data_IF_761095580128
#
_entry.id   IF_761095580128
#
_cell.length_a   1.000
_cell.length_b   1.000
_cell.length_c   1.000
_cell.angle_alpha   90.00
_cell.angle_beta   90.00
_cell.angle_gamma   90.00
#
_symmetry.space_group_name_H-M   'P 1'
#
loop_
_entity.id
_entity.type
_entity.pdbx_description
1 polymer ?
#
# COMPACT_ATOMS: atom_id res chain seq x y z
N UNK A 1 -16.10 4.26 -23.44
CA UNK A 1 -15.17 5.04 -23.73
C UNK A 1 -16.33 6.01 -24.11
N UNK A 2 -16.01 7.21 -23.71
CA UNK A 2 -16.38 8.31 -23.75
C UNK A 2 -17.71 8.68 -23.12
N UNK A 3 -18.08 7.41 -22.63
CA UNK A 3 -19.33 7.68 -21.76
C UNK A 3 -19.21 8.81 -20.79
N UNK A 4 -20.63 9.46 -20.68
CA UNK A 4 -20.76 10.44 -19.10
C UNK A 4 -21.35 9.56 -18.10
N UNK A 5 -20.28 9.72 -17.46
CA UNK A 5 -20.64 9.39 -15.90
C UNK A 5 -21.57 10.46 -15.26
N UNK A 6 -22.44 10.23 -14.29
CA UNK A 6 -23.06 11.16 -13.78
C UNK A 6 -23.30 12.64 -14.15
N UNK A 7 -23.42 12.69 -15.59
CA UNK A 7 -23.75 13.68 -16.63
C UNK A 7 -22.80 14.67 -16.06
N UNK A 8 -21.45 14.01 -15.57
CA UNK A 8 -20.64 15.48 -15.45
C UNK A 8 -18.95 14.53 -15.90
N UNK A 9 -18.98 13.56 -16.14
CA UNK A 9 -17.46 12.88 -16.02
C UNK A 9 -17.27 12.16 -17.48
N UNK A 10 -16.76 12.60 -18.26
CA UNK A 10 -16.76 11.82 -19.67
C UNK A 10 -15.18 10.94 -19.77
N UNK A 11 -15.38 10.01 -19.46
CA UNK A 11 -14.80 8.56 -19.68
C UNK A 11 -14.06 8.80 -20.85
N UNK A 12 -12.23 9.16 -20.75
CA UNK A 12 -10.93 9.17 -21.42
C UNK A 12 -10.60 7.90 -21.63
N UNK A 13 -10.55 7.36 -21.12
CA UNK A 13 -9.69 6.08 -20.94
C UNK A 13 -9.41 5.40 -19.58
N UNK A 14 -8.75 3.68 -19.35
CA UNK A 14 -8.89 3.48 -18.36
C UNK A 14 -7.65 3.21 -17.77
N UNK A 15 -7.13 3.58 -16.84
CA UNK A 15 -5.43 3.40 -15.92
C UNK A 15 -5.80 2.60 -15.23
N UNK A 16 -6.23 1.86 -14.41
CA UNK A 16 -6.20 1.02 -13.76
C UNK A 16 -7.29 -0.30 -13.38
N UNK A 17 -6.99 -1.38 -12.17
CA UNK A 17 -8.02 -1.88 -12.06
C UNK A 17 -7.41 -2.59 -10.33
N UNK A 18 -8.38 -2.27 -9.31
CA UNK A 18 -8.03 -3.30 -8.10
C UNK A 18 -8.69 -4.90 -8.01
N UNK A 19 -8.54 -5.11 -7.03
CA UNK A 19 -9.75 -6.06 -6.63
C UNK A 19 -11.12 -5.96 -6.81
N UNK A 20 -11.70 -4.80 -6.26
CA UNK A 20 -12.81 -4.06 -5.73
C UNK A 20 -13.70 -2.91 -6.84
N UNK A 21 -12.40 -2.61 -7.63
CA UNK A 21 -12.71 -1.20 -8.53
C UNK A 21 -12.39 -1.43 -10.01
N UNK A 22 -12.71 -0.42 -11.02
CA UNK A 22 -11.68 -0.18 -12.03
C UNK A 22 -11.33 1.25 -12.15
N UNK A 23 -10.25 1.93 -12.66
CA UNK A 23 -9.78 3.38 -12.26
C UNK A 23 -9.97 3.82 -13.78
N UNK A 24 -10.44 5.44 -13.78
CA UNK A 24 -10.52 5.63 -15.49
C UNK A 24 -9.77 7.07 -15.47
N UNK A 25 -9.73 7.36 -16.62
CA UNK A 25 -8.83 9.16 -16.63
C UNK A 25 -10.55 9.79 -17.19
N UNK A 26 -11.45 10.89 -16.54
CA UNK A 26 -12.17 11.49 -17.24
C UNK A 26 -11.85 12.80 -17.44
N UNK A 27 -12.84 13.47 -18.31
CA UNK A 27 -12.80 15.24 -18.51
C UNK A 27 -13.73 15.27 -17.43
N UNK A 28 -13.91 16.09 -16.74
CA UNK A 28 -14.66 17.01 -15.44
C UNK A 28 -15.27 18.24 -16.60
N UNK A 29 -16.55 17.75 -16.93
CA UNK A 29 -17.41 18.72 -18.16
C UNK A 29 -18.07 19.65 -17.62
N UNK A 30 -18.07 20.06 -15.99
CA UNK A 30 -18.00 21.29 -14.90
C UNK A 30 -16.92 22.46 -14.75
N UNK A 31 -15.83 21.67 -14.46
CA UNK A 31 -14.63 22.04 -13.88
C UNK A 31 -13.99 22.91 -15.36
N UNK A 32 -14.12 21.71 -16.18
CA UNK A 32 -13.09 21.82 -17.33
C UNK A 32 -11.72 21.11 -17.11
N UNK A 33 -11.57 19.94 -16.50
CA UNK A 33 -9.85 19.73 -16.14
C UNK A 33 -9.85 18.65 -15.75
N UNK A 34 -9.02 17.15 -16.01
CA UNK A 34 -8.80 15.96 -15.84
C UNK A 34 -8.76 15.63 -14.46
N UNK A 35 -9.73 14.69 -14.20
CA UNK A 35 -9.83 14.20 -12.79
C UNK A 35 -10.04 12.27 -13.84
N UNK A 36 -9.62 11.44 -12.12
CA UNK A 36 -9.59 9.81 -11.95
C UNK A 36 -10.90 9.72 -11.15
N UNK A 37 -11.75 8.69 -12.10
CA UNK A 37 -12.77 8.00 -11.29
C UNK A 37 -12.60 6.81 -10.56
N UNK A 38 -12.66 6.89 -9.91
CA UNK A 38 -12.70 5.31 -9.49
C UNK A 38 -13.88 4.60 -9.17
N UNK A 39 -14.92 3.77 -10.46
CA UNK A 39 -15.39 3.19 -9.86
C UNK A 39 -16.04 1.85 -9.59
N UNK A 40 -15.71 1.46 -8.10
CA UNK A 40 -15.91 0.49 -7.35
C UNK A 40 -17.10 -0.80 -7.87
N UNK A 41 -16.51 -1.65 -7.40
CA UNK A 41 -18.03 -3.25 -7.45
C UNK A 41 -18.80 -2.66 -6.63
N UNK A 42 -20.12 -3.61 -6.75
CA UNK A 42 -21.32 -3.55 -5.81
C UNK A 42 -20.77 -2.97 -4.30
N UNK A 43 -21.82 -2.36 -3.08
CA UNK A 43 -21.22 -1.99 -2.03
C UNK A 43 -20.78 -3.41 -1.12
N UNK A 44 -19.83 -3.31 -0.61
CA UNK A 44 -18.82 -4.34 0.07
C UNK A 44 -18.20 -3.23 1.25
N UNK A 45 -17.76 -4.65 1.81
CA UNK A 45 -17.15 -3.97 3.52
C UNK A 45 -15.57 -2.63 3.19
N UNK A 46 -15.16 -3.58 2.53
CA UNK A 46 -13.55 -2.36 2.00
C UNK A 46 -14.03 -1.24 0.71
N UNK A 47 -15.12 -0.88 0.52
CA UNK A 47 -15.92 0.14 0.18
C UNK A 47 -16.78 1.02 0.95
N UNK A 48 -17.40 0.65 1.38
CA UNK A 48 -17.78 0.97 2.74
C UNK A 48 -16.92 1.61 3.69
N UNK A 49 -15.36 1.32 3.62
CA UNK A 49 -14.70 1.57 4.90
C UNK A 49 -13.91 2.52 3.88
N UNK A 50 -13.65 2.14 2.92
CA UNK A 50 -13.19 3.68 2.01
C UNK A 50 -13.68 5.01 2.01
N UNK A 51 -15.13 4.94 1.86
CA UNK A 51 -16.23 5.69 1.94
C UNK A 51 -16.20 6.92 3.90
N UNK A 52 -15.69 6.27 4.50
CA UNK A 52 -15.75 6.23 5.88
C UNK A 52 -14.44 6.84 5.96
N UNK A 53 -13.56 6.27 5.92
CA UNK A 53 -11.94 6.85 5.66
C UNK A 53 -12.05 8.47 4.82
N UNK A 54 -12.20 8.19 3.67
CA UNK A 54 -12.19 9.79 3.16
C UNK A 54 -13.70 10.46 3.75
N UNK A 55 -14.36 10.46 4.32
CA UNK A 55 -15.40 11.61 4.82
C UNK A 55 -14.63 12.07 5.74
N UNK A 56 -13.87 10.82 6.72
CA UNK A 56 -13.02 11.54 8.24
C UNK A 56 -11.91 12.18 7.89
N UNK A 57 -11.00 12.27 6.79
CA UNK A 57 -10.18 12.69 6.16
C UNK A 57 -10.87 14.06 5.75
N UNK A 58 -11.64 14.25 4.99
CA UNK A 58 -12.33 15.67 4.60
C UNK A 58 -13.27 16.35 5.65
N UNK A 59 -13.52 15.69 6.95
CA UNK A 59 -14.29 16.40 7.92
C UNK A 59 -12.91 16.98 8.92
N UNK A 60 -11.65 16.25 8.99
CA UNK A 60 -10.77 17.27 9.46
C UNK A 60 -10.66 18.72 9.62
N UNK A 61 -9.83 19.59 9.87
CA UNK A 61 -9.86 20.75 9.95
C UNK A 61 -8.83 20.89 8.62
N UNK A 62 -8.50 22.22 8.53
CA UNK A 62 -6.94 22.59 8.06
C UNK A 62 -5.84 22.63 8.96
N UNK A 63 -5.02 22.03 8.67
CA UNK A 63 -3.37 21.27 9.55
C UNK A 63 -2.44 22.47 8.71
N UNK A 64 -1.60 22.90 9.46
CA UNK A 64 -0.26 23.29 8.80
C UNK A 64 0.46 21.83 8.58
N UNK A 65 0.24 20.66 9.03
CA UNK A 65 0.61 19.62 9.22
C UNK A 65 1.18 19.12 7.62
N UNK A 66 2.56 19.17 7.29
CA UNK A 66 2.85 19.15 5.63
C UNK A 66 2.61 17.71 4.98
N UNK A 67 2.72 16.38 6.27
CA UNK A 67 2.17 15.20 6.04
C UNK A 67 0.75 15.07 5.38
N UNK A 68 -0.27 15.87 5.40
CA UNK A 68 -1.58 15.90 4.86
C UNK A 68 -1.31 16.15 3.44
N UNK A 69 -0.03 16.63 3.06
CA UNK A 69 -0.11 17.21 1.41
C UNK A 69 0.31 15.64 0.38
N UNK A 70 0.64 14.82 1.22
CA UNK A 70 1.22 13.54 0.70
C UNK A 70 -0.74 12.22 0.77
N UNK A 71 -1.41 12.76 1.23
CA UNK A 71 -2.27 12.34 1.63
C UNK A 71 -3.63 12.20 0.80
N UNK A 72 -3.43 11.60 -0.36
CA UNK A 72 -4.77 11.38 -1.13
C UNK A 72 -6.33 11.56 -0.69
N UNK A 73 -6.86 12.55 -1.23
CA UNK A 73 -8.21 13.21 -0.58
C UNK A 73 -9.19 13.45 -1.91
N UNK A 74 -10.45 12.20 -1.68
CA UNK A 74 -10.97 12.72 -2.80
C UNK A 74 -12.10 13.97 -2.72
N UNK A 75 -12.33 14.16 -4.14
CA UNK A 75 -12.46 15.79 -4.81
C UNK A 75 -14.43 15.41 -4.40
N UNK A 76 -14.70 14.59 -5.03
CA UNK A 76 -16.29 14.39 -4.75
C UNK A 76 -16.60 12.67 -4.67
N UNK A 77 -17.83 12.75 -4.70
CA UNK A 77 -18.28 10.97 -4.42
C UNK A 77 -20.01 10.95 -4.65
N UNK A 78 -20.16 9.88 -5.64
CA UNK A 78 -21.25 9.77 -6.39
C UNK A 78 -21.47 7.96 -6.51
N UNK A 79 -22.83 8.07 -6.76
CA UNK A 79 -23.08 6.39 -7.24
C UNK A 79 -23.62 6.66 -8.70
N UNK A 80 -23.33 5.25 -9.12
CA UNK A 80 -24.14 5.01 -10.88
C UNK A 80 -25.04 3.80 -10.75
N UNK A 81 -26.01 4.04 -10.63
CA UNK A 81 -27.31 2.81 -11.13
C UNK A 81 -26.79 1.76 -11.19
N UNK A 82 -27.88 0.61 -10.80
CA UNK A 82 -27.37 -0.40 -10.67
C UNK A 82 -27.54 -0.87 -12.05
N UNK A 83 -26.98 -2.06 -12.66
CA UNK A 83 -27.40 -3.02 -13.26
C UNK A 83 -28.79 -3.47 -13.46
N UNK A 84 -29.81 -3.25 -14.57
CA UNK A 84 -31.34 -3.46 -13.68
C UNK A 84 -30.93 -5.27 -14.25
N UNK A 85 -29.89 -6.00 -14.49
CA UNK A 85 -30.10 -7.45 -15.16
C UNK A 85 -29.27 -7.81 -14.42
N UNK A 86 -28.79 -7.09 -12.87
CA UNK A 86 -27.85 -7.95 -11.99
C UNK A 86 -29.13 -9.09 -10.92
N UNK A 87 -28.02 -9.93 -10.81
CA UNK A 87 -29.07 -10.82 -9.81
C UNK A 87 -29.81 -10.52 -8.18
N UNK A 88 -28.17 -9.18 -8.02
CA UNK A 88 -28.66 -8.46 -6.96
C UNK A 88 -28.26 -6.85 -7.06
N UNK A 89 -29.53 -5.98 -7.23
CA UNK A 89 -29.00 -4.78 -7.78
C UNK A 89 -28.62 -4.05 -6.92
N UNK A 90 -27.60 -3.37 -6.84
CA UNK A 90 -26.96 -1.98 -6.15
C UNK A 90 -26.02 -1.28 -6.82
N UNK A 91 -25.95 -0.12 -6.24
CA UNK A 91 -25.26 0.83 -6.92
C UNK A 91 -23.97 0.75 -6.82
N UNK A 92 -23.30 1.57 -7.65
CA UNK A 92 -21.65 1.33 -7.69
C UNK A 92 -21.07 2.32 -7.26
N UNK A 93 -20.72 2.58 -6.56
CA UNK A 93 -19.43 3.74 -5.90
C UNK A 93 -18.71 4.23 -6.53
N UNK A 94 -18.35 5.88 -6.67
CA UNK A 94 -17.69 6.06 -7.37
C UNK A 94 -16.97 7.22 -6.68
N UNK A 95 -15.80 7.63 -6.46
CA UNK A 95 -14.54 8.45 -6.06
C UNK A 95 -13.79 8.98 -7.06
N UNK A 96 -13.91 10.07 -6.80
CA UNK A 96 -13.24 11.44 -7.65
C UNK A 96 -12.24 12.09 -7.20
N UNK A 97 -11.03 12.18 -7.66
CA UNK A 97 -9.41 12.41 -7.83
C UNK A 97 -8.95 13.06 -8.16
N UNK A 98 -8.11 13.78 -8.16
CA UNK A 98 -6.94 14.34 -9.29
C UNK A 98 -6.24 12.74 -9.71
N UNK A 99 -6.17 13.12 -10.83
CA UNK A 99 -4.97 12.43 -11.50
C UNK A 99 -3.87 11.98 -11.22
N UNK A 100 -3.37 10.95 -10.94
CA UNK A 100 -1.60 10.31 -10.80
C UNK A 100 -1.21 10.04 -11.64
N UNK A 101 0.66 10.17 -11.33
CA UNK A 101 1.13 9.25 -12.36
C UNK A 101 1.31 8.17 -12.69
N UNK A 102 2.03 7.04 -11.37
CA UNK A 102 1.87 5.66 -11.66
C UNK A 102 1.89 5.52 -10.18
N UNK A 103 2.28 4.15 -9.55
CA UNK A 103 2.61 3.66 -8.60
C UNK A 103 3.93 3.18 -8.27
N UNK A 104 4.56 3.13 -7.32
CA UNK A 104 6.23 2.87 -6.97
C UNK A 104 6.14 1.82 -7.55
N UNK A 105 5.24 0.71 -7.53
CA UNK A 105 5.37 -0.46 -7.94
C UNK A 105 6.08 -0.76 -9.67
N UNK A 106 4.80 0.16 -10.45
CA UNK A 106 5.43 0.32 -11.57
C UNK A 106 6.80 1.32 -12.03
N UNK A 107 6.63 2.27 -11.09
CA UNK A 107 8.24 2.93 -11.21
C UNK A 107 9.35 2.69 -11.17
N UNK A 108 9.15 1.72 -10.14
CA UNK A 108 10.26 0.75 -9.67
C UNK A 108 10.90 -0.30 -10.88
N UNK A 109 10.02 -0.40 -11.97
CA UNK A 109 10.41 -0.89 -12.85
C UNK A 109 11.29 -0.73 -14.32
N UNK A 110 11.15 0.88 -14.11
CA UNK A 110 11.87 1.36 -14.79
C UNK A 110 13.28 1.70 -14.69
N UNK A 111 13.70 1.12 -13.55
CA UNK A 111 15.36 1.28 -12.61
C UNK A 111 15.98 -0.75 -12.77
N UNK A 112 17.28 -0.43 -13.30
CA UNK A 112 17.83 -1.64 -12.99
C UNK A 112 17.57 -2.42 -11.64
N UNK A 113 17.82 -3.99 -12.00
CA UNK A 113 17.09 -4.64 -11.79
C UNK A 113 16.01 -4.41 -10.56
N UNK A 114 15.09 -3.74 -10.92
CA UNK A 114 13.55 -3.50 -10.20
C UNK A 114 14.25 -2.84 -8.88
N UNK A 115 15.16 -2.20 -8.38
CA UNK A 115 15.95 -1.08 -7.41
C UNK A 115 15.74 0.25 -7.14
N UNK A 116 15.34 1.03 -6.03
CA UNK A 116 15.72 2.82 -6.54
C UNK A 116 16.63 2.72 -5.63
N UNK A 117 17.50 3.87 -6.69
CA UNK A 117 18.82 4.44 -5.62
C UNK A 117 18.50 4.75 -4.74
N UNK A 118 19.45 4.52 -3.70
CA UNK A 118 19.79 5.08 -2.30
C UNK A 118 18.90 6.46 -2.26
N UNK A 119 19.28 7.72 -2.87
CA UNK A 119 18.64 9.03 -2.53
C UNK A 119 17.65 9.48 -2.71
N UNK A 120 16.84 8.16 -4.15
CA UNK A 120 15.51 8.36 -4.15
C UNK A 120 14.70 7.86 -2.83
N UNK A 121 15.05 6.62 -3.01
CA UNK A 121 14.67 5.78 -1.99
C UNK A 121 14.48 6.92 -0.56
N UNK A 122 15.59 7.11 -0.15
CA UNK A 122 15.54 8.34 1.43
C UNK A 122 14.22 9.29 0.83
N UNK A 123 14.39 10.11 -0.18
CA UNK A 123 13.66 10.72 -0.36
C UNK A 123 12.23 10.45 -0.36
N UNK A 124 11.44 9.41 -0.93
CA UNK A 124 10.18 8.80 -1.07
C UNK A 124 10.08 8.32 0.16
N UNK A 125 10.69 7.57 1.10
CA UNK A 125 10.73 7.78 2.13
C UNK A 125 10.27 8.55 3.70
N UNK A 126 10.76 10.14 3.03
CA UNK A 126 10.57 11.20 4.14
C UNK A 126 8.98 11.57 3.76
N UNK A 127 8.80 11.18 2.44
CA UNK A 127 7.25 11.62 2.28
C UNK A 127 6.07 10.65 2.71
N UNK A 128 6.39 9.43 2.77
CA UNK A 128 5.63 8.12 3.17
C UNK A 128 5.33 8.65 4.57
N UNK A 129 6.77 8.62 5.31
CA UNK A 129 6.92 8.87 6.81
C UNK A 129 5.89 9.95 7.46
N UNK A 130 5.69 11.03 6.68
CA UNK A 130 5.09 12.74 7.22
C UNK A 130 3.90 12.04 6.61
N UNK A 131 3.41 11.27 5.60
CA UNK A 131 2.27 11.03 5.34
C UNK A 131 1.35 10.08 6.31
N UNK A 132 2.48 9.30 6.95
CA UNK A 132 1.87 8.04 8.52
C UNK A 132 1.65 9.37 9.18
N UNK A 133 2.66 9.86 9.54
CA UNK A 133 2.73 10.98 10.73
C UNK A 133 1.43 11.31 11.02
N UNK A 134 1.12 11.89 9.55
CA UNK A 134 -0.28 13.29 9.66
C UNK A 134 -1.55 12.17 10.20
N UNK A 135 -1.44 11.08 9.38
CA UNK A 135 -2.51 10.08 9.17
C UNK A 135 -2.45 9.50 11.06
N UNK A 136 -1.87 9.10 11.67
CA UNK A 136 -1.52 8.90 13.11
C UNK A 136 -1.73 10.00 14.06
N UNK A 137 -1.42 11.13 14.02
CA UNK A 137 -1.33 12.13 14.88
C UNK A 137 -2.70 12.73 15.21
N UNK A 138 -2.71 13.12 13.29
CA UNK A 138 -4.44 14.27 13.46
C UNK A 138 -5.03 13.42 13.15
N UNK A 139 -5.46 12.51 12.22
CA UNK A 139 -6.17 11.85 11.69
C UNK A 139 -6.48 10.48 12.87
N UNK A 140 -5.81 10.27 13.22
CA UNK A 140 -6.14 9.40 14.50
C UNK A 140 -6.69 7.86 13.26
N UNK A 141 -6.20 7.45 12.55
CA UNK A 141 -6.17 6.93 11.39
C UNK A 141 -5.11 5.51 10.94
N UNK A 142 -4.99 4.52 11.02
CA UNK A 142 -3.80 3.45 10.53
C UNK A 142 -4.78 3.33 9.11
N UNK A 143 -3.69 3.35 8.16
CA UNK A 143 -3.49 2.88 6.82
C UNK A 143 -3.96 1.35 6.64
N UNK A 144 -3.15 0.34 7.40
CA UNK A 144 -3.29 -0.86 6.92
C UNK A 144 -3.10 -1.81 5.76
N UNK A 145 -2.59 -1.26 4.81
CA UNK A 145 -2.17 -1.20 3.96
C UNK A 145 -0.89 -1.01 3.14
N UNK A 146 0.19 -0.11 3.71
CA UNK A 146 1.06 0.12 3.13
C UNK A 146 2.25 -1.00 2.20
N UNK A 147 2.05 -0.54 0.80
CA UNK A 147 2.59 -1.16 -0.01
C UNK A 147 3.25 -0.25 -1.34
N UNK A 148 3.79 -0.74 -2.28
CA UNK A 148 4.12 0.48 -3.51
C UNK A 148 3.62 0.64 -4.32
N UNK A 149 2.12 -0.32 -4.44
CA UNK A 149 0.76 -0.51 -5.60
C UNK A 149 -0.11 0.60 -4.80
N UNK A 150 0.33 1.07 -3.64
CA UNK A 150 -0.68 2.09 -2.61
C UNK A 150 0.13 3.41 -2.80
N UNK A 151 1.19 3.47 -2.91
CA UNK A 151 1.52 5.03 -3.07
C UNK A 151 1.69 5.29 -3.94
N UNK A 152 1.26 6.60 -4.83
CA UNK A 152 1.39 6.90 -6.63
C UNK A 152 2.21 8.26 -6.42
N UNK A 153 3.06 8.46 -7.54
CA UNK A 153 3.35 9.59 -7.65
C UNK A 153 2.42 10.70 -8.35
N UNK A 154 2.50 12.21 -7.72
CA UNK A 154 2.14 13.03 -8.52
C UNK A 154 1.70 13.46 -9.81
N UNK A 155 1.02 14.14 -10.58
CA UNK A 155 1.69 14.61 -11.77
C UNK A 155 1.45 15.83 -12.06
N UNK A 156 2.47 16.70 -12.00
CA UNK A 156 3.46 18.42 -12.31
C UNK A 156 2.85 18.78 -13.39
N UNK A 157 3.25 18.10 -14.31
CA UNK A 157 3.06 18.30 -15.93
C UNK A 157 1.51 17.86 -16.24
N UNK A 158 0.69 18.71 -16.74
CA UNK A 158 -0.28 18.54 -17.25
C UNK A 158 -0.29 18.19 -18.44
N UNK A 159 0.48 18.45 -19.31
CA UNK A 159 0.69 18.22 -20.48
C UNK A 159 -0.06 16.55 -20.60
N UNK A 160 0.60 15.75 -19.89
CA UNK A 160 1.00 14.16 -19.65
C UNK A 160 -0.50 13.59 -19.49
N UNK A 161 -1.47 14.34 -19.26
CA UNK A 161 -3.17 14.26 -19.39
C UNK A 161 -3.55 14.71 -20.84
N UNK A 162 -3.06 15.66 -21.40
CA UNK A 162 -3.56 15.62 -22.77
C UNK A 162 -3.18 14.79 -24.03
N UNK A 163 -2.19 14.41 -23.62
CA UNK A 163 -1.04 13.47 -24.55
C UNK A 163 -1.84 11.83 -24.77
N UNK A 164 -2.32 11.68 -23.04
CA UNK A 164 -3.01 10.43 -22.57
C UNK A 164 -4.33 10.44 -23.42
N UNK A 165 -4.52 11.56 -23.69
CA UNK A 165 -6.12 11.79 -24.35
C UNK A 165 -5.80 11.49 -25.82
N UNK A 166 -4.80 12.50 -26.47
CA UNK A 166 -4.61 12.31 -27.43
C UNK A 166 -4.66 10.78 -28.48
N UNK A 167 -3.33 10.14 -27.40
CA UNK A 167 -3.14 8.60 -27.73
C UNK A 167 -4.54 7.90 -28.11
N UNK A 168 -5.17 8.10 -26.60
CA UNK A 168 -6.60 7.46 -26.83
C UNK A 168 -7.13 7.87 -27.90
N UNK A 169 -7.46 8.55 -28.60
CA UNK A 169 -8.18 9.13 -29.39
C UNK A 169 -7.50 8.44 -30.75
N UNK A 170 -5.79 8.73 -31.22
CA UNK A 170 -5.82 8.10 -32.11
C UNK A 170 -5.40 6.33 -32.22
N UNK A 171 -5.35 6.36 -31.20
CA UNK A 171 -4.98 4.49 -31.12
C UNK A 171 -5.76 3.73 -29.85
N UNK A 172 -7.43 3.70 -30.05
CA UNK A 172 -7.40 2.83 -28.63
C UNK A 172 -7.51 1.55 -28.17
N UNK A 173 -7.64 1.95 -26.68
CA UNK A 173 -7.14 0.51 -25.90
C UNK A 173 -7.58 -0.82 -26.49
N UNK A 174 -6.68 -1.74 -26.10
CA UNK A 174 -7.45 -3.08 -26.90
C UNK A 174 -8.31 -3.19 -25.80
N UNK A 175 -9.50 -3.99 -26.31
CA UNK A 175 -11.11 -4.16 -25.47
C UNK A 175 -11.67 -5.38 -25.89
N UNK A 176 -11.98 -6.01 -24.82
CA UNK A 176 -12.60 -7.67 -24.94
C UNK A 176 -14.15 -7.91 -25.01
N UNK A 177 -15.23 -7.86 -25.94
CA UNK A 177 -16.57 -8.16 -25.48
C UNK A 177 -17.22 -9.48 -24.82
N UNK A 178 -17.26 -9.41 -23.41
CA UNK A 178 -17.58 -10.46 -23.05
C UNK A 178 -19.32 -10.38 -22.56
N UNK A 179 -20.32 -11.10 -23.30
CA UNK A 179 -21.86 -10.55 -23.33
C UNK A 179 -22.08 -9.43 -23.16
N UNK A 180 -22.79 -8.26 -22.10
CA UNK A 180 -22.80 -7.51 -22.52
C UNK A 180 -22.10 -6.18 -22.10
N UNK A 181 -20.52 -6.84 -21.62
CA UNK A 181 -19.79 -5.58 -20.86
C UNK A 181 -18.07 -5.97 -22.00
N UNK A 182 -18.14 -4.40 -22.22
CA UNK A 182 -16.87 -4.31 -22.93
C UNK A 182 -15.40 -4.48 -21.26
N UNK A 183 -14.43 -5.03 -21.74
CA UNK A 183 -13.44 -5.08 -20.66
C UNK A 183 -12.46 -4.28 -21.62
N UNK A 184 -11.74 -2.88 -21.15
CA UNK A 184 -10.77 -2.58 -21.56
C UNK A 184 -9.59 -2.70 -20.99
N UNK A 185 -8.58 -3.08 -22.08
CA UNK A 185 -7.09 -2.84 -21.35
C UNK A 185 -6.78 -1.75 -20.95
N UNK A 186 -5.51 -1.51 -19.67
CA UNK A 186 -5.84 -0.46 -19.22
C UNK A 186 -4.22 -0.02 -20.16
N UNK A 187 -4.50 1.67 -19.88
CA UNK A 187 -3.09 2.64 -20.63
C UNK A 187 -2.38 2.69 -20.06
N UNK A 188 -1.20 2.81 -19.58
CA UNK A 188 0.12 3.17 -18.65
C UNK A 188 -0.40 5.04 -19.44
N UNK A 189 0.11 5.94 -18.24
CA UNK A 189 0.67 7.43 -18.51
C UNK A 189 1.74 7.41 -19.01
N UNK A 190 2.07 7.73 -20.41
CA UNK A 190 3.58 7.73 -20.79
C UNK A 190 4.43 9.06 -20.23
N UNK A 191 4.60 8.91 -18.64
CA UNK A 191 5.15 9.73 -18.40
C UNK A 191 6.61 9.87 -19.16
N UNK A 192 6.97 11.19 -19.61
CA UNK A 192 8.55 11.50 -20.30
C UNK A 192 9.47 11.31 -18.97
N UNK A 193 9.56 10.10 -18.58
CA UNK A 193 9.92 10.20 -16.89
C UNK A 193 11.52 9.69 -17.55
N UNK A 194 12.42 11.09 -17.41
CA UNK A 194 13.34 10.98 -17.06
C UNK A 194 14.15 11.15 -15.63
N UNK A 195 14.88 10.55 -14.92
CA UNK A 195 15.31 10.35 -13.21
C UNK A 195 15.11 11.41 -12.47
N UNK A 196 14.96 12.57 -13.22
CA UNK A 196 15.28 14.10 -12.50
C UNK A 196 13.21 14.86 -12.44
N UNK A 197 12.64 14.08 -12.98
CA UNK A 197 10.79 14.66 -13.42
C UNK A 197 9.95 13.29 -13.24
N UNK A 198 9.61 13.74 -11.46
CA UNK A 198 8.66 12.72 -10.85
C UNK A 198 8.58 14.19 -9.92
N UNK A 199 6.65 13.42 -9.76
CA UNK A 199 6.29 14.02 -8.56
C UNK A 199 6.35 13.63 -7.49
N UNK A 200 6.29 14.23 -5.79
CA UNK A 200 5.47 13.87 -4.61
C UNK A 200 5.41 12.59 -5.03
N UNK A 201 5.52 11.45 -3.87
CA UNK A 201 5.00 10.08 -3.63
C UNK A 201 3.60 10.39 -2.84
N UNK A 202 2.51 9.84 -3.08
CA UNK A 202 1.14 10.11 -2.34
C UNK A 202 0.72 9.01 -1.56
N UNK A 203 0.05 8.65 -0.48
CA UNK A 203 -0.12 7.68 -0.24
C UNK A 203 -1.87 7.47 -0.65
N UNK A 204 -2.25 6.57 -0.93
CA UNK A 204 -3.64 6.63 -1.72
C UNK A 204 -4.39 5.06 -0.69
N UNK A 205 -5.42 4.51 -1.82
CA UNK A 205 -6.15 3.43 -0.97
C UNK A 205 -6.20 3.32 0.28
N UNK A 206 -7.76 4.08 0.44
CA UNK A 206 -7.83 3.33 2.19
C UNK A 206 -9.21 2.42 2.24
N UNK A 207 -8.92 1.47 1.73
CA UNK A 207 -9.71 0.58 1.78
C UNK A 207 -9.71 -0.49 2.53
N UNK A 208 -8.52 -0.31 3.65
CA UNK A 208 -8.06 -1.04 4.69
C UNK A 208 -8.05 -0.60 5.99
N UNK A 209 -8.39 0.75 6.00
CA UNK A 209 -8.12 1.83 7.24
C UNK A 209 -8.88 1.49 8.13
N UNK A 210 -8.37 1.97 9.61
CA UNK A 210 -9.28 1.51 10.45
C UNK A 210 -8.97 2.82 11.19
N UNK A 211 -10.18 3.47 11.76
CA UNK A 211 -9.89 4.24 12.88
C UNK A 211 -11.17 4.69 13.99
N UNK A 212 -11.12 5.25 15.38
CA UNK A 212 -12.24 5.26 16.18
C UNK A 212 -12.09 4.43 17.26
N UNK A 213 -10.74 3.40 16.87
CA UNK A 213 -10.61 2.60 18.30
C UNK A 213 -9.24 2.50 18.65
N UNK A 214 -8.66 1.98 19.85
CA UNK A 214 -7.38 2.10 20.50
C UNK A 214 -6.61 0.90 19.43
N UNK A 215 -7.13 -0.23 19.84
CA UNK A 215 -6.46 -1.48 19.15
C UNK A 215 -7.80 -2.31 18.28
N UNK A 216 -7.52 -2.96 17.51
CA UNK A 216 -7.90 -3.73 16.74
C UNK A 216 -7.41 -5.52 16.39
N UNK A 217 -8.45 -6.19 15.58
CA UNK A 217 -7.73 -7.77 15.83
C UNK A 217 -8.19 -8.37 14.59
N UNK A 218 -8.71 -7.54 13.73
CA UNK A 218 -9.39 -8.26 12.10
C UNK A 218 -7.92 -8.18 11.47
N UNK A 219 -7.62 -9.15 10.36
CA UNK A 219 -6.81 -9.22 9.50
C UNK A 219 -6.54 -8.15 8.37
N UNK A 220 -5.27 -7.74 8.59
CA UNK A 220 -5.11 -6.64 7.76
C UNK A 220 -4.05 -6.80 6.88
N UNK A 221 -3.32 -5.80 6.31
CA UNK A 221 -2.37 -6.35 4.88
C UNK A 221 -2.21 -7.23 4.41
N UNK A 222 -1.31 -7.36 3.21
CA UNK A 222 -1.39 -7.98 2.19
C UNK A 222 0.05 -9.21 2.96
N UNK A 223 -0.03 -10.32 2.33
CA UNK A 223 0.70 -11.34 3.53
C UNK A 223 2.27 -11.48 3.41
N UNK A 224 2.20 -10.68 2.51
CA UNK A 224 4.28 -10.38 2.87
C UNK A 224 4.41 -8.76 2.98
N UNK A 225 3.86 -8.22 3.62
CA UNK A 225 3.96 -7.30 4.27
C UNK A 225 2.94 -6.90 5.78
N UNK A 226 2.63 -8.22 6.02
CA UNK A 226 1.53 -8.35 7.33
C UNK A 226 2.75 -8.63 8.51
N UNK A 227 2.17 -7.39 9.58
CA UNK A 227 3.00 -7.72 11.05
C UNK A 227 2.88 -8.97 11.47
N UNK A 228 4.24 -9.33 12.21
CA UNK A 228 3.69 -10.54 13.31
C UNK A 228 2.64 -10.45 14.33
N UNK A 229 2.27 -9.26 14.84
CA UNK A 229 0.86 -9.49 15.94
C UNK A 229 -0.35 -9.52 15.33
N UNK A 230 -0.89 -9.10 13.95
CA UNK A 230 -1.42 -9.64 13.08
C UNK A 230 -1.49 -11.21 12.28
N UNK A 231 -0.57 -11.37 11.91
CA UNK A 231 -0.67 -12.98 12.32
C UNK A 231 -0.94 -14.12 13.27
N UNK A 232 -0.34 -13.53 14.25
CA UNK A 232 -0.47 -14.21 15.37
C UNK A 232 -1.62 -13.88 16.44
N UNK A 233 -2.57 -13.14 16.08
CA UNK A 233 -3.95 -12.92 16.30
C UNK A 233 -3.53 -12.10 18.11
N UNK A 234 -2.81 -11.22 18.01
CA UNK A 234 -2.70 -10.55 18.88
C UNK A 234 -2.78 -8.81 18.61
N UNK A 235 -3.68 -8.19 19.73
CA UNK A 235 -4.22 -7.31 19.07
C UNK A 235 -3.38 -6.28 18.81
N UNK A 236 -3.98 -5.24 18.06
CA UNK A 236 -2.39 -4.17 16.77
C UNK A 236 -3.14 -3.33 17.01
N UNK A 237 -2.08 -2.30 16.74
CA UNK A 237 -2.46 -0.64 16.60
C UNK A 237 -1.72 -0.21 15.35
N UNK A 238 -1.46 1.15 15.44
CA UNK A 238 -0.66 2.11 14.49
C UNK A 238 0.47 1.60 13.83
N UNK A 239 1.10 0.77 14.89
CA UNK A 239 2.48 0.03 14.37
C UNK A 239 3.00 -0.74 13.86
N UNK A 240 1.33 -1.36 13.29
CA UNK A 240 1.40 -2.22 11.75
C UNK A 240 1.79 -1.21 10.63
N UNK A 241 1.35 0.14 10.75
CA UNK A 241 2.25 0.78 9.67
C UNK A 241 3.26 0.86 9.39
N UNK A 242 4.30 0.66 10.65
CA UNK A 242 5.42 1.46 10.52
C UNK A 242 6.65 0.33 10.51
N UNK A 243 5.45 -1.34 10.98
CA UNK A 243 6.20 -2.30 10.19
C UNK A 243 6.25 -2.76 8.44
N UNK A 244 4.76 -2.19 8.26
CA UNK A 244 5.23 -2.29 6.70
C UNK A 244 5.82 -1.35 5.67
N UNK A 245 5.94 0.00 6.61
CA UNK A 245 7.23 0.70 5.71
C UNK A 245 8.15 0.05 5.86
N UNK A 246 8.86 -0.37 7.17
CA UNK A 246 10.39 -1.15 7.06
C UNK A 246 10.31 -2.57 6.54
N UNK A 247 8.94 -3.09 5.95
CA UNK A 247 8.76 -4.14 4.58
C UNK A 247 8.94 -3.80 3.03
N UNK A 248 8.61 -2.75 3.55
CA UNK A 248 8.53 -1.60 1.87
C UNK A 248 9.92 -0.59 1.60
N UNK A 249 10.45 -0.74 2.52
CA UNK A 249 11.93 -0.04 2.08
C UNK A 249 12.56 -0.82 1.64
N UNK A 250 12.56 -2.19 2.33
CA UNK A 250 14.01 -3.40 1.99
C UNK A 250 13.26 -3.46 0.30
N UNK A 251 11.50 -4.03 0.11
CA UNK A 251 11.56 -4.49 -1.32
C UNK A 251 11.66 -3.78 -2.09
N UNK A 252 11.98 -2.43 -2.27
CA UNK A 252 11.91 -1.36 -3.02
C UNK A 252 13.62 -0.97 -3.38
N UNK A 253 14.39 -1.34 -1.88
CA UNK A 253 15.83 -1.18 -2.30
C UNK A 253 16.39 -2.26 -2.74
N UNK A 254 16.03 -3.67 -2.21
CA UNK A 254 16.49 -4.78 -2.80
C UNK A 254 16.19 -5.82 -3.72
N UNK A 255 15.37 -4.94 -4.03
CA UNK A 255 13.79 -5.59 -5.71
C UNK A 255 13.41 -6.89 -5.17
N UNK A 256 13.48 -7.26 -3.96
CA UNK A 256 12.87 -8.47 -4.09
C UNK A 256 12.20 -8.64 -2.57
N UNK A 257 10.94 -9.52 -2.31
CA UNK A 257 10.67 -9.26 -0.64
C UNK A 257 11.56 -9.58 0.16
N UNK A 258 11.95 -9.22 1.34
CA UNK A 258 12.25 -9.26 2.95
C UNK A 258 11.75 -10.48 3.12
N UNK A 259 10.41 -10.63 3.10
CA UNK A 259 9.83 -12.04 3.75
C UNK A 259 9.23 -12.68 2.39
N UNK A 260 9.57 -14.38 2.51
CA UNK A 260 8.91 -15.39 1.53
C UNK A 260 7.98 -15.94 1.85
N UNK A 261 6.56 -15.51 1.53
CA UNK A 261 5.41 -16.14 1.82
C UNK A 261 4.75 -17.59 1.26
N UNK A 262 5.62 -17.76 0.20
CA UNK A 262 5.26 -18.68 -0.94
C UNK A 262 6.47 -20.23 -1.01
N UNK A 263 6.28 -20.97 -0.94
CA UNK A 263 7.47 -22.61 -0.47
C UNK A 263 6.58 -24.01 -0.56
N UNK A 264 7.25 -24.59 -0.72
CA UNK A 264 7.06 -26.05 -0.51
C UNK A 264 5.83 -26.84 -1.59
N UNK A 265 5.53 -28.46 -1.70
CA UNK A 265 4.96 -28.44 -1.97
C UNK A 265 3.31 -28.40 -2.20
N UNK A 266 2.80 -27.54 -3.18
CA UNK A 266 1.41 -27.03 -3.07
C UNK A 266 1.41 -26.14 -2.61
N UNK A 267 2.14 -24.62 -2.31
CA UNK A 267 1.63 -23.77 -2.09
C UNK A 267 0.86 -23.36 -0.51
N UNK A 268 0.49 -24.57 0.21
CA UNK A 268 -0.67 -24.50 0.89
C UNK A 268 -0.28 -23.91 2.75
N UNK A 269 1.40 -23.10 2.43
CA UNK A 269 1.64 -23.12 3.69
C UNK A 269 2.29 -21.55 4.24
N UNK A 270 1.73 -20.63 3.80
CA UNK A 270 1.65 -19.18 3.69
C UNK A 270 2.16 -18.50 4.94
N UNK A 271 1.29 -18.65 6.27
CA UNK A 271 2.09 -18.39 7.16
C UNK A 271 2.90 -19.07 7.96
N UNK A 272 3.64 -19.90 7.65
CA UNK A 272 4.02 -21.22 8.25
C UNK A 272 5.48 -20.53 7.79
N UNK A 273 5.70 -20.09 6.22
CA UNK A 273 6.89 -19.89 5.24
C UNK A 273 7.21 -18.08 5.91
N UNK A 274 6.37 -17.44 6.14
CA UNK A 274 6.38 -15.99 6.39
C UNK A 274 7.33 -16.19 8.63
N UNK A 275 6.43 -16.83 9.40
CA UNK A 275 7.07 -16.73 10.09
C UNK A 275 8.43 -17.29 10.17
N UNK A 276 8.81 -18.72 9.75
CA UNK A 276 10.36 -18.86 9.62
C UNK A 276 11.40 -17.88 8.74
N UNK A 277 10.84 -17.18 7.67
CA UNK A 277 11.48 -16.46 7.42
C UNK A 277 11.54 -14.90 8.32
N UNK A 278 10.63 -14.66 9.35
CA UNK A 278 11.04 -13.82 10.35
C UNK A 278 11.68 -14.22 11.46
N UNK A 279 11.79 -15.55 11.96
CA UNK A 279 12.85 -16.19 12.54
C UNK A 279 14.19 -16.20 12.28
N UNK A 280 14.00 -16.57 10.82
CA UNK A 280 15.65 -16.35 10.30
C UNK A 280 16.17 -15.17 10.35
N UNK A 281 15.64 -13.81 10.06
CA UNK A 281 15.93 -12.59 10.07
C UNK A 281 15.91 -11.77 11.93
N UNK A 282 15.17 -12.06 12.49
CA UNK A 282 15.00 -11.67 13.59
C UNK A 282 15.23 -12.57 14.95
N UNK A 283 15.66 -13.82 14.61
CA UNK A 283 15.28 -14.58 15.81
C UNK A 283 14.24 -14.66 16.12
N UNK A 284 14.14 -15.69 17.62
CA UNK A 284 13.18 -15.99 17.66
C UNK A 284 11.65 -14.96 18.33
N UNK A 285 10.84 -15.13 18.78
CA UNK A 285 9.73 -14.09 18.67
C UNK A 285 9.71 -14.14 20.28
N UNK A 286 9.85 -12.83 21.34
CA UNK A 286 10.06 -13.22 22.95
C UNK A 286 8.71 -13.87 23.24
N UNK A 287 8.54 -14.77 24.43
CA UNK A 287 7.42 -15.48 24.53
C UNK A 287 6.58 -14.56 25.28
N UNK A 288 6.69 -13.36 25.83
CA UNK A 288 5.91 -12.94 26.18
C UNK A 288 5.21 -11.98 25.36
N UNK A 289 5.34 -11.63 24.24
CA UNK A 289 5.08 -11.67 23.13
C UNK A 289 4.17 -12.01 22.56
N UNK A 290 4.10 -13.40 22.57
CA UNK A 290 3.31 -14.58 22.15
C UNK A 290 2.06 -14.53 23.39
N UNK A 291 2.06 -14.49 24.87
CA UNK A 291 1.05 -14.53 25.53
C UNK A 291 0.12 -13.75 25.41
N UNK A 292 0.51 -12.76 24.49
CA UNK A 292 -0.89 -11.72 24.21
C UNK A 292 -1.87 -11.94 23.15
N UNK A 293 -1.69 -13.36 22.43
CA UNK A 293 -2.97 -13.39 21.30
C UNK A 293 -4.54 -13.18 22.30
N UNK A 294 -5.23 -13.09 21.47
CA UNK A 294 -6.67 -13.54 21.52
C UNK A 294 -6.68 -15.26 21.71
N UNK A 295 -6.39 -15.88 21.02
CA UNK A 295 -6.81 -17.26 20.21
C UNK A 295 -5.15 -17.98 20.52
N UNK A 296 -5.46 -18.54 21.39
CA UNK A 296 -4.18 -19.06 22.37
C UNK A 296 -3.86 -20.57 21.50
N UNK A 297 -4.37 -20.73 20.32
CA UNK A 297 -3.89 -22.13 19.51
C UNK A 297 -2.85 -21.46 18.55
N UNK A 298 -3.23 -20.04 18.22
CA UNK A 298 -2.47 -19.67 16.80
C UNK A 298 -0.61 -19.38 17.10
N UNK A 299 -0.35 -19.18 18.09
CA UNK A 299 1.42 -18.74 18.46
C UNK A 299 1.96 -20.54 18.36
N UNK A 300 1.41 -21.41 19.29
CA UNK A 300 1.70 -22.34 19.58
C UNK A 300 1.63 -23.10 18.74
N UNK A 301 1.07 -23.33 17.69
CA UNK A 301 1.15 -24.30 16.11
C UNK A 301 2.40 -23.56 15.72
N UNK A 302 3.64 -22.88 16.07
CA UNK A 302 4.83 -22.37 15.63
C UNK A 302 5.84 -22.05 16.57
N UNK A 303 5.19 -21.95 17.80
CA UNK A 303 6.17 -22.08 18.73
C UNK A 303 6.02 -23.00 19.88
N UNK A 304 7.55 -23.40 20.69
CA UNK A 304 6.85 -23.93 21.93
C UNK A 304 6.62 -22.99 23.17
N UNK A 305 5.33 -23.91 23.84
CA UNK A 305 4.48 -23.16 24.78
C UNK A 305 5.30 -23.26 25.99
N UNK A 306 6.09 -24.19 26.12
CA UNK A 306 6.42 -24.29 27.54
C UNK A 306 8.43 -24.49 27.53
N UNK A 307 8.73 -23.38 26.71
CA UNK A 307 10.28 -23.69 25.91
C UNK A 307 10.29 -21.70 25.87
N UNK A 308 11.51 -21.64 25.47
CA UNK A 308 12.02 -20.00 25.28
C UNK A 308 11.33 -19.52 23.70
N UNK A 309 10.15 -20.19 23.26
CA UNK A 309 9.62 -19.66 21.73
C UNK A 309 10.05 -19.92 20.90
N UNK A 310 10.31 -21.32 21.18
CA UNK A 310 11.72 -21.50 20.29
C UNK A 310 10.73 -22.40 19.07
N UNK A 311 11.44 -22.38 17.57
CA UNK A 311 10.79 -22.91 16.28
C UNK A 311 9.81 -24.58 16.53
N UNK A 312 8.94 -24.85 16.29
CA UNK A 312 8.61 -25.69 16.04
C UNK A 312 7.31 -26.22 15.15
N UNK A 313 8.00 -24.74 13.89
CA UNK A 313 6.96 -24.93 12.80
C UNK A 313 7.53 -25.81 11.69
N UNK A 314 6.65 -26.62 10.87
CA UNK A 314 6.41 -27.44 9.85
C UNK A 314 7.56 -27.14 8.70
N UNK A 315 8.00 -25.69 8.52
CA UNK A 315 9.10 -24.97 7.52
C UNK A 315 10.56 -25.06 7.90
N UNK A 316 10.91 -25.09 7.38
CA UNK A 316 12.60 -25.22 7.69
C UNK A 316 12.95 -23.73 7.83
N UNK A 317 13.52 -23.42 8.98
CA UNK A 317 13.91 -21.85 9.44
C UNK A 317 14.88 -21.85 8.14
N UNK A 318 15.24 -20.41 7.09
CA UNK A 318 16.38 -20.62 6.02
C UNK A 318 17.80 -19.54 7.30
N UNK A 319 18.51 -20.39 6.78
CA UNK A 319 20.23 -19.79 7.22
C UNK A 319 20.28 -18.33 6.28
N UNK A 320 19.31 -17.39 6.57
CA UNK A 320 19.53 -15.81 6.31
C UNK A 320 19.86 -15.11 7.29
N UNK A 321 20.44 -14.00 6.90
CA UNK A 321 20.71 -12.85 8.11
C UNK A 321 20.26 -11.52 7.12
N UNK A 322 19.79 -10.35 7.36
CA UNK A 322 19.90 -9.17 6.85
C UNK A 322 20.99 -8.52 5.81
N UNK A 323 22.32 -8.56 7.07
CA UNK A 323 23.94 -8.45 6.42
C UNK A 323 23.81 -9.46 5.18
N UNK A 324 23.73 -10.18 5.17
CA UNK A 324 23.65 -11.63 4.01
C UNK A 324 22.94 -11.11 2.47
N UNK A 325 21.47 -10.67 2.90
CA UNK A 325 20.89 -10.64 2.17
C UNK A 325 20.65 -9.26 1.53
N UNK A 326 21.11 -7.95 2.08
CA UNK A 326 21.34 -6.62 1.71
C UNK A 326 22.65 -6.87 0.69
N UNK A 327 22.37 -6.73 -0.86
CA UNK A 327 23.66 -6.55 -1.76
C UNK A 327 23.60 -5.10 -2.01
N UNK A 328 23.49 -4.28 -2.16
CA UNK A 328 23.46 -2.89 -2.38
C UNK A 328 24.49 -1.79 -1.29
N UNK A 329 24.55 -1.93 -0.50
CA UNK A 329 25.85 -0.92 0.70
C UNK A 329 26.99 -1.89 0.91
N UNK A 330 27.96 -1.09 1.43
CA UNK A 330 29.01 -1.63 2.02
C UNK A 330 29.56 -0.71 3.28
N UNK A 331 30.30 -1.00 4.30
CA UNK A 331 30.81 -0.46 5.28
C UNK A 331 29.62 0.36 6.59
N UNK A 332 29.81 1.83 6.69
CA UNK A 332 29.30 2.50 7.36
C UNK A 332 27.79 2.45 6.99
N UNK A 333 27.48 2.61 5.58
CA UNK A 333 26.71 2.62 4.75
C UNK A 333 25.29 1.79 5.26
N UNK A 334 25.54 0.91 4.70
CA UNK A 334 25.18 -0.69 5.41
C UNK A 334 24.24 -1.01 6.44
N UNK A 335 25.36 -0.99 7.63
CA UNK A 335 25.67 -0.38 8.95
C UNK A 335 24.27 0.31 9.32
N UNK A 336 24.59 1.74 8.78
CA UNK A 336 23.34 2.48 8.63
C UNK A 336 22.28 2.15 8.58
N UNK A 337 22.11 1.45 7.08
CA UNK A 337 20.79 1.14 6.51
C UNK A 337 19.93 0.14 7.22
N UNK A 338 20.56 -1.34 8.40
CA UNK A 338 20.69 -2.00 8.53
C UNK A 338 19.90 -1.69 10.01
N UNK A 339 20.55 -0.71 10.71
CA UNK A 339 19.86 -0.14 11.47
C UNK A 339 19.00 0.72 11.93
N UNK A 340 18.37 1.22 10.52
CA UNK A 340 17.66 1.60 10.38
C UNK A 340 16.70 1.09 10.23
N UNK A 341 16.73 -0.32 9.35
CA UNK A 341 15.39 -0.98 9.03
C UNK A 341 15.10 -2.23 10.30
N UNK A 342 15.53 -2.37 11.14
CA UNK A 342 15.61 -3.15 12.61
C UNK A 342 14.66 -2.00 13.88
N UNK A 343 14.73 -0.81 14.13
CA UNK A 343 13.80 -0.07 14.24
C UNK A 343 12.52 0.14 13.70
N UNK A 344 12.26 -0.81 12.82
CA UNK A 344 11.03 -0.64 12.07
C UNK A 344 10.24 -2.26 11.96
N UNK A 345 11.22 -3.13 11.90
CA UNK A 345 10.63 -4.77 12.12
C UNK A 345 11.11 -5.18 12.92
N UNK A 346 10.56 -5.11 13.89
CA UNK A 346 10.60 -5.88 15.60
C UNK A 346 9.34 -6.73 15.66
N UNK A 347 9.27 -7.66 16.45
CA UNK A 347 8.92 -8.63 17.03
C UNK A 347 7.46 -7.93 17.99
N UNK A 348 8.10 -7.00 18.61
CA UNK A 348 6.50 -6.50 19.55
C UNK A 348 6.32 -4.87 19.24
N UNK A 349 5.64 -4.63 18.94
CA UNK A 349 4.77 -3.17 18.47
C UNK A 349 5.46 -1.94 19.07
N UNK A 350 5.88 -2.24 20.66
CA UNK A 350 6.37 -1.18 21.34
C UNK A 350 8.05 -0.65 21.11
N UNK A 351 8.75 -2.07 20.42
CA UNK A 351 10.03 -1.48 20.00
C UNK A 351 10.22 -0.72 18.77
N UNK A 352 8.74 -0.60 18.06
CA UNK A 352 9.57 -0.19 17.03
C UNK A 352 9.34 1.30 17.08
N UNK A 353 10.27 2.10 16.67
CA UNK A 353 10.28 3.86 16.71
C UNK A 353 9.35 4.40 16.04
N UNK A 354 9.08 5.70 16.90
CA UNK A 354 7.96 6.88 16.58
C UNK A 354 8.41 7.11 15.00
N UNK A 355 7.70 7.98 14.43
CA UNK A 355 8.01 8.55 12.91
C UNK A 355 8.82 9.36 13.25
N UNK A 356 8.64 10.38 14.09
CA UNK A 356 9.37 11.09 14.64
C UNK A 356 10.99 11.11 14.78
N UNK A 357 10.87 10.27 15.01
CA UNK A 357 12.64 9.27 15.47
C UNK A 357 12.90 8.62 13.99
N UNK A 358 12.20 8.40 13.36
CA UNK A 358 12.91 8.44 11.95
C UNK A 358 13.11 9.11 10.87
N UNK A 359 12.58 9.94 10.87
CA UNK A 359 12.38 11.20 10.17
C UNK A 359 13.71 11.46 10.81
N UNK A 360 14.01 11.60 11.91
CA UNK A 360 15.74 12.07 12.36
C UNK A 360 16.49 11.29 12.23
N UNK A 361 16.12 10.12 11.95
CA UNK A 361 17.56 9.13 11.50
C UNK A 361 18.90 9.52 10.76
N UNK A 362 19.76 9.53 11.68
CA UNK A 362 20.99 9.11 10.53
C UNK A 362 20.91 8.87 8.78
N UNK A 363 20.87 7.86 8.79
CA UNK A 363 20.63 6.76 7.76
C UNK A 363 19.86 7.21 6.71
N UNK A 364 18.49 8.37 6.97
CA UNK A 364 17.25 8.81 6.37
C UNK A 364 18.13 10.38 5.56
N UNK A 365 18.89 11.43 6.66
CA UNK A 365 19.40 12.26 6.55
C UNK A 365 21.05 12.30 5.74
#
# INVERSE_FOLDING_TARGET
MWDVLHSRYQVVGKLGNGAYSTVWLCRDLVEHCHVTVKVCTQLGIPVERELSALKHLNSLPASEHIGRTFIRTALDHFELPADPKSSNPAPFPCFVYKPMATSLYQFRKLFPQNRFPKQLLKSILQHVLLAIHYLHIEAKMIHADIQEGNILLSLDDPNILEEFEEEEWRNPSPRKIDGDRVVYLSRLMHMHMTYDKYGPPILCDFTEARFGSATYTDLIQPDVYRAPEVILAIPWDEKVDIWSVGVLIWDMFEGTHMFKTAGGPENKYRTVNHLAHMVSLLGPPPVDFLKRTEVDWIPWKYFDKQGEGNWIGKASVPEDSLEQLEENLEGEDKAQFLAFVRKMVTWKPEDRCSIEELLKDPWLN
#
